data_IF_779147541191
#
_entry.id   IF_779147541191
#
_cell.length_a   1.000
_cell.length_b   1.000
_cell.length_c   1.000
_cell.angle_alpha   90.00
_cell.angle_beta   90.00
_cell.angle_gamma   90.00
#
_symmetry.space_group_name_H-M   'P 1'
#
loop_
_entity.id
_entity.type
_entity.pdbx_description
1 polymer ?
#
# COMPACT_ATOMS: atom_id res chain seq x y z
N UNK A 1 -27.44 -32.22 30.53
CA UNK A 1 -26.53 -32.02 30.60
C UNK A 1 -25.47 -30.57 29.61
N UNK A 2 -24.91 -29.78 30.20
CA UNK A 2 -24.79 -28.46 29.58
C UNK A 2 -24.07 -28.13 28.37
N UNK A 3 -24.66 -27.29 27.52
CA UNK A 3 -23.40 -26.63 26.41
C UNK A 3 -22.33 -26.23 26.88
N UNK A 4 -21.22 -26.04 26.86
CA UNK A 4 -20.08 -25.60 26.63
C UNK A 4 -19.68 -24.35 25.57
N UNK A 5 -19.61 -23.06 26.17
CA UNK A 5 -19.93 -22.04 25.74
C UNK A 5 -17.85 -21.71 24.60
N UNK A 6 -18.43 -21.26 23.83
CA UNK A 6 -17.14 -20.50 22.80
C UNK A 6 -16.41 -19.27 23.34
N UNK A 7 -15.28 -19.51 23.55
CA UNK A 7 -13.96 -18.54 23.91
C UNK A 7 -13.94 -17.24 23.33
N UNK A 8 -13.94 -16.20 24.40
CA UNK A 8 -14.41 -15.16 23.54
C UNK A 8 -12.57 -14.45 23.31
N UNK A 9 -12.91 -13.58 21.93
CA UNK A 9 -11.58 -13.40 21.47
C UNK A 9 -11.06 -11.84 22.43
N UNK A 10 -11.83 -11.30 23.36
CA UNK A 10 -11.45 -10.18 24.20
C UNK A 10 -10.45 -10.61 25.92
N UNK A 11 -10.26 -12.34 25.59
CA UNK A 11 -9.16 -12.87 26.52
C UNK A 11 -7.49 -12.27 26.09
N UNK A 12 -7.65 -11.87 24.74
CA UNK A 12 -5.91 -11.90 24.37
C UNK A 12 -5.74 -9.96 24.73
N UNK A 13 -7.07 -9.05 24.65
CA UNK A 13 -6.88 -8.30 24.72
C UNK A 13 -6.39 -7.51 25.88
N UNK A 14 -7.17 -7.95 27.05
CA UNK A 14 -6.89 -7.61 28.26
C UNK A 14 -5.28 -8.03 28.89
N UNK A 15 -4.94 -8.58 27.90
CA UNK A 15 -3.21 -9.37 28.47
C UNK A 15 -2.44 -8.48 28.07
N UNK A 16 -2.68 -7.28 27.00
CA UNK A 16 -1.72 -6.23 26.58
C UNK A 16 -1.55 -4.48 27.52
N UNK A 17 -3.22 -4.70 27.94
CA UNK A 17 -3.10 -3.43 29.12
C UNK A 17 -2.22 -3.27 30.44
N UNK A 18 -1.51 -4.17 30.67
CA UNK A 18 -1.08 -4.11 31.88
C UNK A 18 0.81 -4.68 31.79
N UNK A 19 1.42 -4.01 30.84
CA UNK A 19 2.78 -3.48 30.72
C UNK A 19 3.22 -1.72 30.74
N UNK A 20 2.89 -1.46 31.68
CA UNK A 20 4.26 -0.36 31.88
C UNK A 20 5.65 -1.03 32.15
N UNK A 21 6.15 -0.70 30.73
CA UNK A 21 7.60 -0.81 30.76
C UNK A 21 8.55 0.36 31.42
N UNK A 22 8.36 0.77 32.15
CA UNK A 22 9.91 1.64 32.69
C UNK A 22 10.84 0.63 32.38
N UNK A 23 11.27 1.57 31.18
CA UNK A 23 12.88 1.11 30.73
C UNK A 23 13.73 2.39 31.73
N UNK A 24 14.55 1.39 32.72
CA UNK A 24 15.18 1.60 33.49
C UNK A 24 16.86 1.51 32.75
N UNK A 25 17.02 2.53 32.13
CA UNK A 25 18.58 3.17 31.77
C UNK A 25 19.48 4.05 32.73
N UNK A 26 19.88 3.19 32.97
CA UNK A 26 21.47 3.25 34.10
C UNK A 26 22.47 3.48 32.75
N UNK A 27 22.81 4.79 32.40
CA UNK A 27 24.49 5.19 32.32
C UNK A 27 24.55 7.01 32.09
N UNK A 28 25.24 6.87 33.13
CA UNK A 28 26.01 8.29 33.56
C UNK A 28 25.92 9.25 32.74
N UNK A 29 25.56 10.43 32.87
CA UNK A 29 25.69 12.26 32.61
C UNK A 29 25.37 12.57 33.66
N UNK A 30 25.83 13.64 33.80
CA UNK A 30 25.52 14.42 35.07
C UNK A 30 24.28 15.63 34.79
N UNK A 31 23.13 15.39 35.10
CA UNK A 31 22.35 16.57 34.98
C UNK A 31 22.35 17.84 36.18
N UNK A 32 22.94 19.01 35.71
CA UNK A 32 22.52 20.14 35.80
C UNK A 32 21.29 20.06 35.89
N UNK A 33 20.34 20.69 37.47
CA UNK A 33 19.19 21.31 37.05
C UNK A 33 18.85 22.40 37.16
N UNK A 34 18.66 23.00 35.47
CA UNK A 34 17.99 23.79 35.04
C UNK A 34 16.35 23.89 35.94
N UNK A 35 16.42 24.64 36.63
CA UNK A 35 14.97 24.77 37.31
C UNK A 35 14.26 26.11 36.13
N UNK A 36 13.49 26.09 35.93
CA UNK A 36 12.51 26.48 35.46
C UNK A 36 11.82 27.64 35.83
N UNK A 37 11.49 28.71 36.24
CA UNK A 37 10.24 29.11 37.18
C UNK A 37 9.17 29.39 36.00
N UNK A 38 7.76 28.20 36.29
CA UNK A 38 6.78 28.78 35.47
C UNK A 38 6.09 30.02 35.90
N UNK A 39 6.54 31.54 35.52
CA UNK A 39 5.44 32.46 35.30
C UNK A 39 3.90 32.02 34.90
N UNK A 40 2.92 31.88 35.99
CA UNK A 40 1.35 31.48 35.50
C UNK A 40 0.80 32.66 34.83
N UNK A 41 1.45 33.16 33.40
CA UNK A 41 0.29 33.76 32.48
C UNK A 41 0.68 34.02 30.85
N UNK A 42 0.19 32.66 30.40
CA UNK A 42 0.02 32.43 29.17
C UNK A 42 -1.51 31.38 29.11
N UNK A 43 -2.36 32.25 28.28
CA UNK A 43 -3.81 32.15 27.58
C UNK A 43 -3.18 30.16 27.04
N UNK A 44 -4.06 29.24 26.71
CA UNK A 44 -3.48 28.29 25.77
C UNK A 44 -3.82 28.89 24.41
N UNK A 45 -3.01 29.27 24.01
CA UNK A 45 -2.86 28.92 22.05
C UNK A 45 -3.18 27.80 22.10
N UNK A 46 -3.82 27.38 21.41
CA UNK A 46 -4.56 25.96 20.45
C UNK A 46 -3.70 25.84 19.56
N UNK A 47 -2.62 25.19 19.96
CA UNK A 47 -1.88 24.10 19.17
C UNK A 47 -2.53 22.81 18.38
N UNK A 48 -3.48 23.67 17.23
CA UNK A 48 -3.89 22.07 16.54
C UNK A 48 -2.79 22.17 15.61
N UNK A 49 -1.89 21.49 16.60
CA UNK A 49 -1.04 20.00 15.37
C UNK A 49 -1.45 19.47 14.84
N UNK A 50 -2.59 19.44 14.28
CA UNK A 50 -2.85 18.29 13.56
C UNK A 50 -2.07 17.99 12.29
N UNK A 51 -1.21 16.92 12.72
CA UNK A 51 -0.38 16.11 11.62
C UNK A 51 -1.09 15.93 10.51
N UNK A 52 -0.49 16.35 9.39
CA UNK A 52 -1.15 15.17 7.82
C UNK A 52 -1.25 14.22 7.96
N UNK A 53 -2.38 13.76 6.89
CA UNK A 53 -2.58 12.03 6.70
C UNK A 53 -0.84 11.59 6.21
N UNK A 54 -0.61 9.97 6.40
CA UNK A 54 -0.16 9.66 5.15
C UNK A 54 -0.45 9.30 4.03
N UNK A 55 0.45 9.23 2.85
CA UNK A 55 0.27 8.95 1.54
C UNK A 55 1.25 7.78 1.81
N UNK A 56 0.35 6.41 1.48
CA UNK A 56 0.92 4.93 1.30
C UNK A 56 0.67 4.43 0.35
N UNK A 57 1.47 3.70 -1.04
CA UNK A 57 1.60 3.36 -2.30
C UNK A 57 1.61 2.29 -1.71
N UNK A 58 0.92 0.95 -2.69
CA UNK A 58 1.17 -0.59 -2.87
C UNK A 58 1.06 -0.41 -4.45
N UNK A 59 2.40 -1.12 -4.51
CA UNK A 59 2.99 -1.69 -5.80
C UNK A 59 3.19 -3.10 -5.70
N UNK A 60 3.33 -3.75 -7.69
CA UNK A 60 3.01 -4.51 -7.64
C UNK A 60 2.39 -5.43 -8.72
N UNK A 61 2.83 -6.78 -9.30
CA UNK A 61 2.36 -7.49 -10.65
C UNK A 61 0.83 -6.98 -10.40
N UNK A 62 0.38 -7.03 -11.69
CA UNK A 62 -0.97 -7.89 -12.07
C UNK A 62 -1.09 -9.13 -11.28
N UNK A 63 -2.58 -9.42 -10.37
CA UNK A 63 -2.87 -10.31 -9.29
C UNK A 63 -2.00 -10.21 -8.45
N UNK A 64 -1.18 -9.44 -7.79
CA UNK A 64 -0.22 -9.87 -6.92
C UNK A 64 -1.24 -9.67 -5.32
N UNK A 65 -2.25 -9.06 -5.64
CA UNK A 65 -3.27 -9.02 -4.26
C UNK A 65 -3.32 -7.60 -3.53
N UNK A 66 -2.42 -6.35 -4.40
CA UNK A 66 -2.71 -5.46 -3.80
C UNK A 66 -4.05 -4.66 -3.09
N UNK A 67 -5.20 -4.86 -4.35
CA UNK A 67 -6.52 -4.72 -4.02
C UNK A 67 -6.91 -5.13 -2.36
N UNK A 68 -6.72 -6.60 -2.45
CA UNK A 68 -7.23 -7.27 -1.40
C UNK A 68 -6.18 -6.60 0.07
N UNK A 69 -5.26 -6.37 -0.27
CA UNK A 69 -4.07 -5.96 0.85
C UNK A 69 -4.99 -4.06 1.15
N UNK A 70 -5.06 -3.85 0.51
CA UNK A 70 -5.23 -2.20 0.59
C UNK A 70 -6.85 -2.11 1.36
N UNK A 71 -7.40 -3.33 1.15
CA UNK A 71 -8.99 -2.89 1.75
C UNK A 71 -9.00 -3.50 2.97
N UNK A 72 -8.34 -4.16 3.21
CA UNK A 72 -7.84 -5.26 4.82
C UNK A 72 -7.21 -4.33 5.44
N UNK A 73 -6.32 -2.96 4.95
CA UNK A 73 -5.45 -1.96 6.03
C UNK A 73 -6.61 -0.88 5.90
N UNK A 74 -7.45 -0.36 5.14
CA UNK A 74 -8.55 0.62 5.44
C UNK A 74 -9.40 -0.05 5.93
N UNK A 75 -10.28 -0.79 6.20
CA UNK A 75 -11.26 -1.07 7.15
C UNK A 75 -10.51 -1.51 8.56
N UNK A 76 -8.81 -2.14 8.85
CA UNK A 76 -8.50 -2.32 9.93
C UNK A 76 -8.06 -0.71 10.97
N UNK A 77 -7.65 0.28 9.45
CA UNK A 77 -7.45 1.93 10.37
C UNK A 77 -8.78 2.27 11.07
N UNK A 78 -9.69 2.15 10.07
CA UNK A 78 -10.84 2.90 9.97
C UNK A 78 -11.75 2.07 11.64
N UNK A 79 -11.36 0.97 11.75
CA UNK A 79 -11.58 0.12 12.99
C UNK A 79 -10.86 0.57 14.20
N UNK A 80 -9.41 1.55 13.98
CA UNK A 80 -9.15 1.98 14.96
C UNK A 80 -9.16 3.15 14.95
N UNK A 81 -10.62 3.83 14.37
CA UNK A 81 -11.10 5.79 14.34
C UNK A 81 -10.02 6.17 13.44
N UNK A 82 -9.16 5.89 12.99
CA UNK A 82 -8.64 6.86 11.66
C UNK A 82 -9.50 7.31 10.63
N UNK A 83 -8.73 8.42 10.44
CA UNK A 83 -9.47 9.23 8.93
C UNK A 83 -8.22 8.58 7.99
N UNK A 84 -8.87 7.25 7.16
CA UNK A 84 -8.42 6.58 6.43
C UNK A 84 -9.44 6.76 4.96
N UNK A 85 -8.76 6.96 3.58
CA UNK A 85 -9.53 6.86 2.22
C UNK A 85 -8.32 5.67 1.00
N UNK A 86 -9.52 4.90 0.66
CA UNK A 86 -8.69 4.13 -0.11
C UNK A 86 -8.48 4.62 -1.72
N UNK A 87 -8.05 4.78 -2.27
CA UNK A 87 -7.65 5.51 -4.05
C UNK A 87 -6.94 4.43 -4.76
N UNK A 88 -7.23 4.52 -6.19
CA UNK A 88 -6.81 2.91 -7.06
C UNK A 88 -6.75 4.40 -8.34
N UNK A 89 -5.13 3.90 -8.86
CA UNK A 89 -4.84 4.41 -10.32
C UNK A 89 -5.18 3.04 -11.29
N UNK A 90 -5.20 3.26 -12.73
CA UNK A 90 -6.37 4.78 -13.31
C UNK A 90 -7.59 4.60 -12.54
N UNK A 91 -8.02 5.93 -12.24
CA UNK A 91 -9.31 6.25 -11.68
C UNK A 91 -9.88 6.12 -13.02
N UNK A 92 -10.56 4.83 -12.99
CA UNK A 92 -11.40 4.66 -14.15
C UNK A 92 -13.08 5.14 -14.21
N UNK A 93 -13.11 6.06 -13.59
CA UNK A 93 -14.45 6.83 -13.24
C UNK A 93 -14.49 8.32 -14.07
N UNK A 94 -13.12 8.65 -14.34
CA UNK A 94 -13.17 9.86 -15.10
C UNK A 94 -12.71 9.56 -16.60
N UNK A 95 -13.21 11.20 -17.39
CA UNK A 95 -12.78 10.53 -18.82
C UNK A 95 -11.43 10.61 -18.92
N UNK A 96 -10.64 10.74 -18.62
CA UNK A 96 -8.84 9.90 -19.04
C UNK A 96 -9.44 8.42 -18.67
N UNK A 97 -9.94 8.10 -17.10
CA UNK A 97 -10.26 7.11 -16.64
C UNK A 97 -10.43 6.22 -17.73
N UNK A 98 -11.82 6.40 -18.67
CA UNK A 98 -12.57 5.62 -19.17
C UNK A 98 -12.11 5.28 -20.59
N UNK A 99 -10.96 6.02 -21.11
CA UNK A 99 -10.00 5.82 -22.16
C UNK A 99 -9.17 5.07 -22.11
N UNK A 100 -8.32 4.92 -20.88
CA UNK A 100 -7.72 4.24 -20.32
C UNK A 100 -8.40 2.50 -20.00
N UNK A 101 -9.23 2.72 -19.44
CA UNK A 101 -10.32 1.33 -19.52
C UNK A 101 -10.38 1.18 -20.77
N UNK A 102 -11.14 1.38 -22.01
CA UNK A 102 -11.80 1.19 -22.80
C UNK A 102 -9.82 0.58 -23.95
N UNK A 103 -9.01 1.16 -23.17
CA UNK A 103 -7.43 0.35 -24.22
C UNK A 103 -6.98 -0.71 -23.17
N UNK A 104 -7.33 -1.27 -21.61
CA UNK A 104 -6.84 -2.04 -21.64
C UNK A 104 -7.77 -3.40 -21.46
N UNK A 105 -9.11 -3.03 -21.61
CA UNK A 105 -9.88 -3.98 -22.05
C UNK A 105 -10.36 -4.30 -23.66
N UNK A 106 -8.68 -4.16 -24.14
CA UNK A 106 -8.99 -3.98 -25.49
C UNK A 106 -10.23 -3.93 -26.74
N UNK A 107 -10.53 -2.27 -26.37
CA UNK A 107 -11.63 -1.86 -26.84
C UNK A 107 -11.45 -0.70 -27.79
N UNK A 108 -10.05 -0.19 -27.42
CA UNK A 108 -9.01 0.72 -28.41
C UNK A 108 -8.28 0.01 -28.24
N UNK A 109 -7.68 0.57 -29.42
CA UNK A 109 -6.07 0.26 -29.55
C UNK A 109 -5.16 1.78 -29.37
N UNK A 110 -4.56 2.63 -28.74
CA UNK A 110 -3.62 3.58 -28.63
C UNK A 110 -1.93 3.21 -28.66
N UNK A 111 -1.18 4.28 -29.15
CA UNK A 111 0.48 4.25 -29.17
C UNK A 111 0.64 4.26 -27.94
N UNK A 112 1.67 3.59 -27.57
CA UNK A 112 2.56 3.84 -26.34
C UNK A 112 2.43 4.34 -25.55
N UNK A 113 3.19 5.46 -26.33
CA UNK A 113 3.27 7.32 -25.72
C UNK A 113 2.01 7.58 -25.59
N UNK A 114 1.21 7.75 -26.05
CA UNK A 114 -0.04 8.03 -25.75
C UNK A 114 -1.07 7.40 -24.72
N UNK A 115 -0.82 6.34 -24.53
CA UNK A 115 -1.64 5.64 -23.33
C UNK A 115 -0.91 6.20 -22.34
N UNK A 116 1.14 6.08 -22.19
CA UNK A 116 1.76 6.36 -21.27
C UNK A 116 1.34 7.76 -20.59
N UNK A 117 1.17 8.89 -21.23
CA UNK A 117 0.56 10.30 -20.98
C UNK A 117 -0.78 10.21 -20.50
N UNK A 118 -1.09 8.95 -20.93
CA UNK A 118 -3.18 9.14 -19.99
C UNK A 118 -3.10 8.66 -18.96
N UNK A 119 -2.46 7.48 -18.72
CA UNK A 119 -2.11 7.20 -16.91
C UNK A 119 -1.55 8.02 -16.21
N UNK A 120 -0.25 9.28 -16.71
CA UNK A 120 0.26 10.04 -16.14
C UNK A 120 -1.06 11.05 -15.69
N UNK A 121 -1.37 11.72 -17.06
CA UNK A 121 -2.39 12.82 -16.87
C UNK A 121 -3.71 12.07 -15.79
N UNK A 122 -3.77 11.16 -15.74
CA UNK A 122 -5.26 10.28 -14.65
C UNK A 122 -4.77 10.20 -13.03
N UNK A 123 -3.18 10.59 -12.86
CA UNK A 123 -3.03 10.62 -11.56
C UNK A 123 -2.81 12.45 -11.60
N UNK A 124 -2.02 13.05 -12.45
CA UNK A 124 -2.18 14.46 -12.04
C UNK A 124 -3.63 15.39 -11.84
N UNK A 125 -4.99 14.62 -12.59
CA UNK A 125 -6.23 15.25 -12.40
C UNK A 125 -6.56 15.04 -10.47
N UNK A 126 -5.66 14.27 -9.98
CA UNK A 126 -6.05 13.86 -8.94
C UNK A 126 -5.31 14.60 -7.56
N UNK A 127 -4.38 15.25 -8.13
CA UNK A 127 -3.26 15.53 -7.31
C UNK A 127 -3.74 16.39 -6.29
N UNK A 128 -4.62 17.66 -6.94
CA UNK A 128 -5.32 18.91 -5.88
C UNK A 128 -5.93 18.04 -4.87
N UNK A 129 -6.60 17.34 -5.03
CA UNK A 129 -7.28 16.36 -4.28
C UNK A 129 -6.91 15.91 -3.29
N UNK A 130 -6.05 14.92 -3.54
CA UNK A 130 -4.91 13.80 -2.49
C UNK A 130 -4.22 15.04 -1.46
N UNK A 131 -3.76 16.23 -2.43
CA UNK A 131 -3.02 17.08 -1.27
C UNK A 131 -4.24 17.56 -0.71
N UNK A 132 -5.47 18.03 -0.47
CA UNK A 132 -6.30 18.63 0.23
C UNK A 132 -6.57 17.65 1.17
N UNK A 133 -6.63 15.93 1.11
CA UNK A 133 -7.03 15.12 2.02
C UNK A 133 -5.53 15.36 3.13
N UNK A 134 -4.91 14.65 2.10
CA UNK A 134 -3.34 14.82 3.01
C UNK A 134 -3.44 15.86 4.50
N UNK A 135 -3.56 17.12 3.47
CA UNK A 135 -3.46 18.17 4.88
C UNK A 135 -4.57 18.47 5.75
N UNK A 136 -5.62 17.43 5.46
CA UNK A 136 -6.94 17.35 6.34
C UNK A 136 -6.67 16.69 7.46
N UNK A 137 -5.41 15.70 7.04
CA UNK A 137 -5.11 14.53 8.51
C UNK A 137 -5.44 13.02 7.84
N UNK A 138 -6.62 13.20 6.60
CA UNK A 138 -6.45 12.00 6.19
C UNK A 138 -5.73 10.82 5.53
N UNK A 139 -5.09 9.84 6.12
CA UNK A 139 -4.60 8.88 5.54
C UNK A 139 -4.99 8.31 3.82
N UNK A 140 -3.96 8.19 2.96
CA UNK A 140 -4.53 7.90 1.37
C UNK A 140 -4.03 6.15 1.68
N UNK A 141 -4.85 5.46 1.22
CA UNK A 141 -3.57 3.89 0.78
C UNK A 141 -3.75 3.90 -0.55
N UNK A 142 -3.73 3.84 -1.43
CA UNK A 142 -3.24 4.15 -3.01
C UNK A 142 -2.99 2.65 -3.62
N UNK A 143 -3.65 1.79 -4.30
CA UNK A 143 -3.06 0.64 -5.22
C UNK A 143 -2.83 0.92 -6.66
N UNK A 144 -1.81 1.12 -6.65
CA UNK A 144 -0.98 1.31 -8.06
C UNK A 144 -0.39 3.17 -7.58
N UNK A 145 0.50 3.79 -8.65
CA UNK A 145 0.80 5.10 -8.21
C UNK A 145 1.66 5.07 -9.53
N UNK A 146 2.76 6.35 -9.55
CA UNK A 146 3.83 6.52 -10.09
C UNK A 146 4.60 5.45 -10.94
N UNK A 147 5.11 4.50 -9.73
CA UNK A 147 5.60 3.50 -10.06
C UNK A 147 5.09 2.63 -11.09
N UNK A 148 3.72 1.92 -11.12
CA UNK A 148 3.08 1.23 -11.77
C UNK A 148 3.52 2.05 -12.86
N UNK A 149 2.89 3.08 -13.35
CA UNK A 149 2.97 3.73 -14.59
C UNK A 149 4.13 3.71 -15.64
N UNK A 150 5.72 4.19 -15.11
CA UNK A 150 6.77 4.15 -15.07
C UNK A 150 7.13 2.42 -16.04
N UNK A 151 7.13 1.49 -14.68
CA UNK A 151 7.61 -0.18 -14.78
C UNK A 151 6.38 -0.50 -15.94
N UNK A 152 5.78 -0.28 -16.34
CA UNK A 152 4.65 -0.92 -17.53
C UNK A 152 5.07 -0.27 -18.94
N UNK A 153 5.23 1.26 -18.63
CA UNK A 153 5.87 1.54 -20.08
C UNK A 153 6.98 1.17 -20.31
N UNK A 154 8.44 1.10 -19.37
CA UNK A 154 9.28 0.82 -19.66
C UNK A 154 9.24 -0.26 -20.22
N UNK A 155 8.57 -1.36 -19.29
CA UNK A 155 8.41 -2.98 -20.25
C UNK A 155 7.64 -3.49 -21.07
N UNK A 156 7.27 -1.65 -21.99
CA UNK A 156 6.95 -2.11 -23.39
C UNK A 156 7.83 -1.78 -24.08
N UNK A 157 9.37 -1.02 -24.20
CA UNK A 157 10.20 -0.50 -24.50
C UNK A 157 10.33 0.89 -24.69
N UNK A 158 9.44 1.54 -23.50
CA UNK A 158 9.43 3.34 -24.21
C UNK A 158 11.02 3.69 -22.58
N UNK A 159 11.44 4.75 -23.47
CA UNK A 159 12.84 5.08 -22.88
C UNK A 159 12.27 5.36 -20.97
N UNK A 160 13.60 4.94 -20.69
CA UNK A 160 13.33 5.12 -18.84
C UNK A 160 12.99 6.59 -18.07
N UNK A 161 13.61 7.48 -18.57
CA UNK A 161 13.77 9.03 -18.75
C UNK A 161 12.47 9.63 -18.44
N UNK A 162 12.07 9.10 -20.47
CA UNK A 162 11.28 9.80 -20.95
C UNK A 162 10.03 9.56 -20.20
N UNK A 163 9.72 8.16 -19.44
CA UNK A 163 8.58 7.85 -18.44
C UNK A 163 8.47 8.55 -17.31
N UNK A 164 10.19 8.75 -17.01
CA UNK A 164 9.32 9.42 -15.26
C UNK A 164 9.56 10.61 -15.41
N UNK A 165 9.67 11.34 -16.47
CA UNK A 165 9.23 12.53 -16.74
C UNK A 165 7.96 13.40 -16.50
N UNK A 166 7.02 13.11 -17.16
CA UNK A 166 5.33 13.00 -16.80
C UNK A 166 5.31 12.98 -15.34
N UNK A 167 5.93 11.93 -14.27
CA UNK A 167 5.40 12.08 -12.90
C UNK A 167 6.02 12.95 -12.19
N UNK A 168 6.79 13.91 -12.82
CA UNK A 168 7.78 14.61 -12.02
C UNK A 168 6.74 15.80 -11.52
N UNK A 169 6.79 16.10 -9.87
CA UNK A 169 5.42 17.06 -9.16
C UNK A 169 4.83 16.27 -8.77
N UNK A 170 4.42 15.07 -9.07
CA UNK A 170 3.32 14.57 -8.09
C UNK A 170 3.63 14.11 -6.62
N UNK A 171 2.48 13.93 -5.92
CA UNK A 171 2.81 13.86 -4.43
C UNK A 171 3.88 12.77 -4.29
N UNK A 172 5.18 12.90 -3.58
CA UNK A 172 5.81 12.03 -2.98
C UNK A 172 5.34 10.51 -1.94
N UNK A 173 4.87 9.64 -2.39
CA UNK A 173 4.77 8.87 -1.42
C UNK A 173 5.57 8.84 -0.07
N UNK A 174 4.66 8.71 1.33
CA UNK A 174 5.74 8.29 2.76
C UNK A 174 6.16 7.25 2.84
N UNK A 175 5.29 5.84 2.32
CA UNK A 175 5.94 4.24 1.83
C UNK A 175 5.08 4.04 0.96
N UNK A 176 5.94 3.20 0.71
CA UNK A 176 5.35 2.37 -0.64
C UNK A 176 5.95 0.78 -0.32
N UNK A 177 5.25 0.39 -0.61
CA UNK A 177 5.37 -1.27 -0.03
C UNK A 177 5.03 -2.36 -1.37
N UNK A 178 6.12 -2.66 -2.02
CA UNK A 178 5.99 -3.45 -3.14
C UNK A 178 5.53 -5.12 -2.62
N UNK A 179 4.31 -5.49 -3.16
CA UNK A 179 4.23 -6.95 -2.92
C UNK A 179 4.43 -7.89 -4.31
N UNK A 180 5.82 -8.43 -3.78
CA UNK A 180 6.91 -9.50 -4.95
C UNK A 180 6.05 -10.85 -4.51
N UNK A 181 5.44 -10.90 -5.60
CA UNK A 181 4.97 -12.06 -6.31
C UNK A 181 6.10 -12.69 -7.62
N UNK A 182 6.37 -13.88 -7.97
CA UNK A 182 6.43 -14.66 -9.15
C UNK A 182 5.50 -14.05 -10.05
N UNK A 183 5.43 -13.91 -11.43
CA UNK A 183 4.38 -14.08 -12.47
C UNK A 183 3.87 -14.99 -12.60
N UNK A 184 4.41 -16.36 -12.14
CA UNK A 184 3.89 -17.40 -12.25
C UNK A 184 2.90 -17.51 -11.45
N UNK A 185 3.28 -17.72 -10.35
CA UNK A 185 2.04 -17.59 -9.33
C UNK A 185 1.31 -16.63 -9.07
N UNK A 186 1.14 -15.50 -10.08
CA UNK A 186 -0.06 -14.56 -9.93
C UNK A 186 -0.42 -14.70 -11.07
N UNK A 187 -0.27 -15.30 -12.23
CA UNK A 187 -1.45 -16.30 -13.15
C UNK A 187 -1.93 -17.27 -12.82
N UNK A 188 -1.62 -18.17 -11.39
CA UNK A 188 -2.43 -18.86 -11.13
C UNK A 188 -3.13 -18.61 -10.48
N UNK A 189 -3.57 -17.22 -10.24
CA UNK A 189 -4.71 -16.58 -9.34
C UNK A 189 -5.86 -16.60 -10.42
N UNK A 190 -7.57 -16.48 -9.85
CA UNK A 190 -8.54 -16.56 -10.70
C UNK A 190 -8.69 -15.45 -11.35
N UNK A 191 -9.30 -15.27 -12.68
CA UNK A 191 -9.67 -14.11 -13.37
C UNK A 191 -8.17 -13.70 -14.18
N UNK A 192 -7.10 -14.75 -14.30
CA UNK A 192 -5.89 -13.71 -15.37
C UNK A 192 -6.18 -13.76 -16.32
N UNK A 193 -5.65 -12.63 -17.45
CA UNK A 193 -5.68 -12.73 -18.64
C UNK A 193 -6.85 -12.23 -18.96
N UNK A 194 -7.60 -11.56 -18.75
CA UNK A 194 -8.87 -10.43 -18.97
C UNK A 194 -8.47 -9.25 -19.16
N UNK A 195 -7.21 -8.52 -19.15
CA UNK A 195 -6.98 -7.34 -19.21
C UNK A 195 -5.70 -7.23 -20.32
N UNK A 196 -5.19 -6.21 -20.79
CA UNK A 196 -4.32 -6.33 -22.03
C UNK A 196 -3.04 -6.81 -21.13
N UNK A 197 -2.66 -6.40 -20.06
CA UNK A 197 -1.17 -6.45 -19.40
C UNK A 197 -0.99 -7.86 -19.03
N UNK A 198 -2.05 -8.66 -18.30
CA UNK A 198 -2.28 -9.55 -18.02
C UNK A 198 -1.36 -11.00 -18.85
N UNK A 199 -0.15 -11.13 -19.65
CA UNK A 199 -0.01 -11.65 -20.08
C UNK A 199 1.13 -12.03 -19.43
N UNK A 200 1.81 -13.31 -19.57
CA UNK A 200 3.33 -14.14 -18.19
C UNK A 200 4.16 -13.26 -18.86
N UNK A 201 4.53 -13.01 -20.10
CA UNK A 201 5.63 -12.74 -20.59
C UNK A 201 6.38 -11.29 -20.69
N UNK A 202 4.87 -10.70 -20.57
CA UNK A 202 4.79 -9.17 -20.29
C UNK A 202 5.36 -8.20 -18.57
N UNK A 203 4.18 -9.50 -17.67
CA UNK A 203 4.23 -9.30 -16.35
C UNK A 203 6.09 -10.36 -15.71
N UNK A 204 6.58 -10.85 -16.65
CA UNK A 204 8.10 -11.17 -16.61
C UNK A 204 9.02 -9.87 -16.40
N UNK A 205 8.66 -9.21 -17.69
CA UNK A 205 9.55 -7.87 -18.79
C UNK A 205 9.22 -7.07 -17.03
N UNK A 206 7.60 -6.20 -17.06
CA UNK A 206 7.35 -5.69 -15.79
C UNK A 206 8.03 -5.90 -14.62
N UNK A 207 8.10 -7.25 -14.06
CA UNK A 207 8.88 -7.50 -12.68
C UNK A 207 10.36 -7.16 -12.83
N UNK A 208 10.93 -7.72 -13.80
CA UNK A 208 12.61 -7.18 -14.11
C UNK A 208 12.47 -5.66 -13.43
N UNK A 209 11.70 -4.88 -14.64
CA UNK A 209 11.54 -3.27 -14.34
C UNK A 209 11.69 -3.28 -13.13
N UNK A 210 10.80 -3.06 -12.33
CA UNK A 210 10.58 -3.56 -10.70
C UNK A 210 11.74 -3.68 -10.08
N UNK A 211 12.41 -4.51 -10.29
CA UNK A 211 13.76 -4.81 -9.47
C UNK A 211 15.22 -4.06 -9.88
N UNK A 212 14.89 -4.18 -11.09
CA UNK A 212 16.01 -2.81 -10.96
C UNK A 212 15.94 -1.47 -10.87
N UNK A 213 14.94 -1.24 -9.84
CA UNK A 213 14.38 -0.41 -8.85
C UNK A 213 14.69 0.05 -7.69
N UNK A 214 15.25 -1.65 -7.17
CA UNK A 214 15.29 -1.75 -6.12
C UNK A 214 16.58 -1.43 -5.77
N UNK A 215 16.91 -0.55 -4.80
CA UNK A 215 18.53 0.19 -3.92
C UNK A 215 18.29 -0.58 -2.39
N UNK A 216 19.87 -0.48 -1.78
CA UNK A 216 19.91 -0.52 -0.57
C UNK A 216 18.94 -0.05 0.44
N UNK A 217 18.02 0.72 -0.09
CA UNK A 217 17.14 1.39 0.99
C UNK A 217 15.70 0.43 1.27
N UNK A 218 15.59 -0.53 0.16
CA UNK A 218 14.25 -0.65 0.67
C UNK A 218 14.45 -2.06 1.70
N UNK A 219 13.37 -2.44 2.19
CA UNK A 219 13.69 -3.26 3.35
C UNK A 219 12.91 -4.44 3.03
N UNK A 220 13.31 -5.93 2.89
CA UNK A 220 11.87 -6.84 2.86
C UNK A 220 11.74 -7.45 3.59
N UNK A 221 10.70 -8.15 4.03
CA UNK A 221 10.20 -9.23 4.67
C UNK A 221 9.33 -9.88 3.82
N UNK A 222 10.05 -11.70 3.77
CA UNK A 222 9.18 -12.64 3.26
C UNK A 222 8.08 -13.72 3.94
N UNK A 223 7.33 -14.10 3.76
CA UNK A 223 6.32 -15.26 3.80
C UNK A 223 5.63 -15.83 2.91
N UNK A 224 6.49 -17.53 2.91
CA UNK A 224 5.96 -18.16 1.97
C UNK A 224 6.66 -17.41 0.75
N UNK A 225 5.38 -17.60 -0.44
CA UNK A 225 5.99 -17.34 -2.06
C UNK A 225 5.73 -15.60 -1.85
N UNK A 226 5.10 -14.94 -0.74
CA UNK A 226 5.19 -13.42 -0.88
C UNK A 226 6.08 -12.89 -0.08
N UNK A 227 7.12 -11.89 -0.82
CA UNK A 227 7.77 -11.07 -0.35
C UNK A 227 7.40 -9.64 -0.54
N UNK A 228 7.43 -8.72 1.06
CA UNK A 228 7.03 -7.08 1.01
C UNK A 228 8.26 -6.66 0.96
N UNK A 229 8.55 -5.76 0.31
CA UNK A 229 9.12 -4.73 0.25
C UNK A 229 8.93 -3.49 0.55
N UNK A 230 10.06 -2.38 1.68
CA UNK A 230 9.21 -1.56 2.07
C UNK A 230 10.35 -0.29 1.84
N UNK A 231 10.01 0.74 1.31
CA UNK A 231 10.79 2.16 1.31
C UNK A 231 10.05 3.67 1.68
N UNK A 232 10.77 4.13 2.68
CA UNK A 232 10.65 5.09 3.13
C UNK A 232 11.30 6.26 2.48
N UNK A 233 10.84 6.83 1.55
CA UNK A 233 11.66 7.60 0.17
C UNK A 233 12.55 8.26 -0.01
N UNK A 234 13.59 7.59 -0.34
CA UNK A 234 14.41 8.57 -1.02
C UNK A 234 14.15 8.43 -2.67
N UNK A 235 14.75 9.11 -3.54
CA UNK A 235 14.14 9.35 -4.91
C UNK A 235 12.51 9.78 -5.43
N UNK A 236 12.80 11.24 -5.15
CA UNK A 236 12.08 12.40 -5.77
C UNK A 236 13.37 13.51 -5.20
N UNK A 237 14.37 13.35 -5.37
CA UNK A 237 15.11 14.66 -4.60
C UNK A 237 15.52 15.72 -6.07
N UNK A 238 14.32 16.46 -6.69
CA UNK A 238 14.50 17.84 -7.14
C UNK A 238 13.50 18.43 -6.87
N UNK A 239 13.37 19.15 -6.29
CA UNK A 239 12.32 20.02 -5.69
C UNK A 239 11.24 19.28 -4.57
N UNK A 240 11.53 19.53 -3.32
CA UNK A 240 10.99 20.38 -2.55
C UNK A 240 11.39 19.77 -0.63
N UNK A 241 11.92 20.20 -0.41
CA UNK A 241 12.83 20.49 0.81
C UNK A 241 11.31 21.69 1.40
N UNK A 242 10.50 21.27 1.88
CA UNK A 242 9.61 22.49 2.84
C UNK A 242 8.33 21.77 3.88
N UNK A 243 9.15 20.20 4.15
CA UNK A 243 8.33 20.20 5.29
C UNK A 243 8.75 19.18 6.46
N UNK A 244 9.22 20.31 7.12
CA UNK A 244 10.33 19.79 8.47
C UNK A 244 9.69 19.54 9.95
N UNK A 245 8.44 19.53 10.11
CA UNK A 245 7.87 19.79 11.79
C UNK A 245 6.87 18.91 11.48
N UNK A 246 6.74 17.95 10.90
CA UNK A 246 5.31 17.06 10.73
C UNK A 246 6.10 15.36 10.79
N UNK A 247 7.34 15.11 11.22
CA UNK A 247 8.02 13.69 10.65
C UNK A 247 7.87 13.01 11.54
N UNK A 248 8.17 13.25 12.95
CA UNK A 248 7.52 12.56 13.98
C UNK A 248 6.25 11.45 13.94
N UNK A 249 4.93 12.43 13.99
CA UNK A 249 3.83 11.53 13.69
C UNK A 249 3.41 10.65 12.48
N UNK A 250 3.62 11.51 11.59
CA UNK A 250 3.53 10.49 10.17
C UNK A 250 4.78 9.33 10.67
N UNK A 251 5.80 9.30 11.22
CA UNK A 251 6.73 8.04 11.14
C UNK A 251 5.87 7.22 11.83
N UNK A 252 5.24 7.55 12.54
CA UNK A 252 4.44 6.80 13.60
C UNK A 252 3.46 6.16 13.14
N UNK A 253 2.45 6.89 12.24
CA UNK A 253 1.76 6.36 11.69
C UNK A 253 2.57 5.05 10.37
N UNK A 254 3.37 5.43 9.98
CA UNK A 254 3.90 4.72 9.13
C UNK A 254 4.02 2.97 10.01
N UNK A 255 4.88 3.09 11.22
CA UNK A 255 4.99 2.46 12.07
C UNK A 255 4.02 1.23 12.45
N UNK A 256 2.96 1.96 12.71
CA UNK A 256 1.54 1.29 12.64
C UNK A 256 1.28 0.69 11.74
N UNK A 257 1.13 1.17 10.36
CA UNK A 257 0.73 0.80 9.10
C UNK A 257 1.73 -0.47 8.87
N UNK A 258 2.92 -0.72 9.20
CA UNK A 258 4.50 -1.66 9.10
C UNK A 258 3.52 -2.81 9.90
N UNK A 259 3.23 -2.47 10.98
CA UNK A 259 2.85 -3.46 12.08
C UNK A 259 1.85 -4.46 11.81
N UNK A 260 0.35 -3.51 11.50
CA UNK A 260 -0.94 -3.89 10.79
C UNK A 260 -0.52 -5.03 10.16
N UNK A 261 0.48 -4.39 8.73
CA UNK A 261 0.53 -5.22 7.42
C UNK A 261 1.02 -6.49 7.91
N UNK A 262 2.34 -6.55 8.62
CA UNK A 262 2.70 -7.66 9.25
C UNK A 262 1.90 -8.58 9.77
N UNK A 263 0.65 -8.12 10.60
CA UNK A 263 -0.45 -8.75 11.40
C UNK A 263 -1.05 -9.60 9.99
N UNK A 264 -1.54 -8.45 9.49
CA UNK A 264 -2.48 -9.17 7.96
C UNK A 264 -1.48 -9.89 6.98
N UNK A 265 -0.48 -9.76 7.07
CA UNK A 265 -0.07 -11.07 6.47
C UNK A 265 0.49 -12.53 7.39
N UNK A 266 0.14 -12.13 8.59
CA UNK A 266 0.34 -13.34 9.48
C UNK A 266 -1.10 -14.59 9.59
N UNK A 267 -2.17 -13.56 9.44
CA UNK A 267 -3.38 -13.84 9.89
C UNK A 267 -3.87 -14.44 7.96
N UNK A 268 -2.97 -13.92 6.65
CA UNK A 268 -3.75 -14.22 5.63
C UNK A 268 -2.67 -16.09 5.05
N UNK A 269 -2.42 -16.73 5.72
CA UNK A 269 -1.68 -18.27 5.70
C UNK A 269 -2.75 -18.80 6.67
N UNK A 270 -3.29 -18.47 7.43
CA UNK A 270 -4.39 -19.46 8.07
C UNK A 270 -6.03 -20.37 6.84
N UNK A 271 -6.21 -19.78 5.80
CA UNK A 271 -7.08 -19.83 4.93
C UNK A 271 -6.86 -20.59 3.68
N UNK A 272 -6.00 -21.18 3.72
CA UNK A 272 -5.40 -21.71 2.29
C UNK A 272 -5.67 -23.35 2.46
N UNK A 273 -6.39 -23.93 2.69
CA UNK A 273 -6.10 -25.23 2.92
C UNK A 273 -7.19 -26.18 3.19
N UNK A 274 -8.50 -26.43 2.25
CA UNK A 274 -9.12 -27.71 1.89
C UNK A 274 -9.77 -27.53 0.84
N UNK A 275 -9.18 -28.58 -0.15
CA UNK A 275 -9.39 -28.73 -1.15
C UNK A 275 -11.00 -29.59 -1.28
N UNK A 276 -12.05 -29.69 -1.58
CA UNK A 276 -13.38 -29.84 -1.79
C UNK A 276 -13.03 -30.86 -2.68
N UNK A 277 -13.50 -32.25 -2.19
CA UNK A 277 -13.38 -33.57 -2.78
C UNK A 277 -14.55 -33.38 -3.69
N UNK A 278 -14.25 -33.02 -5.15
CA UNK A 278 -15.18 -33.99 -6.05
C UNK A 278 -15.81 -35.35 -5.62
N UNK A 279 -16.22 -35.12 -5.22
CA UNK A 279 -17.39 -36.83 -5.61
C UNK A 279 -17.82 -36.85 -6.97
N UNK A 280 -17.43 -37.51 -7.83
CA UNK A 280 -18.23 -37.96 -8.89
C UNK A 280 -18.91 -39.02 -8.77
N UNK A 281 -20.69 -38.66 -9.23
CA UNK A 281 -21.81 -39.30 -8.68
C UNK A 281 -22.04 -40.16 -9.69
N UNK A 282 -21.40 -41.25 -9.85
CA UNK A 282 -21.47 -42.30 -10.91
C UNK A 282 -23.03 -42.80 -10.72
N UNK A 283 -24.34 -42.59 -12.38
CA UNK A 283 -24.89 -42.71 -12.54
C UNK A 283 -24.94 -44.30 -12.48
N UNK A 284 -26.25 -44.97 -12.00
CA UNK A 284 -26.32 -46.66 -12.04
C UNK A 284 -27.05 -46.83 -13.48
N UNK A 285 -26.47 -47.95 -14.36
CA UNK A 285 -26.70 -48.56 -15.85
C UNK A 285 -28.20 -49.10 -15.30
N UNK A 286 -29.47 -48.90 -16.44
CA UNK A 286 -29.92 -49.96 -16.87
C UNK A 286 -31.06 -49.56 -17.80
N UNK A 287 -30.86 -50.58 -18.71
CA UNK A 287 -31.62 -51.05 -19.68
C UNK A 287 -32.74 -49.90 -20.38
N UNK A 288 -32.96 -49.93 -21.70
CA UNK A 288 -33.36 -51.05 -22.97
C UNK A 288 -31.69 -51.02 -24.23
#
# INVERSE_FOLDING_TARGET
MAAVPLRNFDDFLVRRRSLNLRLNLSSEFPLRSIRMEISDNCTPLSANNESRGALVVFEGLDRSGKTSQCGRLVSYLEGLGHSVELWRFPDRTTSVGQLISAYLTNKSQLDDHTIHLLFSANRWEKRSMMETKLKAGTTLIVDRYSYSGVAFSTAKGLDFEWCKAPEIGLIAPDLVVYLDITPEKAAERGGYGGERYEQLEFQRKVSQHYKLRKDSSWKGKQRGNLRVYMQGAPWIHLNLVKYFNTGIVVALKIHLILDVLLLLMLLTTTNAGSPLSSKTDAGPKSRF
#
